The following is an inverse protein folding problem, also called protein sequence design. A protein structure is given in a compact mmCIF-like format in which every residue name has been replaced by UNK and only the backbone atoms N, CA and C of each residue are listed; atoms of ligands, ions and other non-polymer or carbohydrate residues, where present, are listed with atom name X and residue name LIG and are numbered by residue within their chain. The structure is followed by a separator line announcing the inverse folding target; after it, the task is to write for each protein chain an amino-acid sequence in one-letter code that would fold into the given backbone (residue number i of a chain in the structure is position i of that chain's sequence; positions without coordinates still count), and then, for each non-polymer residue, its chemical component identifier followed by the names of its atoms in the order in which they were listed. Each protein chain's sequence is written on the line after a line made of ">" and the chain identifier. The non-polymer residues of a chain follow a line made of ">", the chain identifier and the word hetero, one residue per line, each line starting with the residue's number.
data_IF_379976429518
#
_entry.id   IF_379976429518
#
_cell.length_a   1.000
_cell.length_b   1.000
_cell.length_c   1.000
_cell.angle_alpha   90.00
_cell.angle_beta   90.00
_cell.angle_gamma   90.00
#
_symmetry.space_group_name_H-M   'P 1'
#
loop_
_entity.id
_entity.type
_entity.pdbx_description
1 polymer ?
#
# COMPACT_ATOMS: atom_id res chain seq x y z
N UNK A 1 22.93 -17.86 -13.28
CA UNK A 1 22.43 -18.19 -11.72
C UNK A 1 21.30 -17.24 -11.51
N UNK A 2 20.43 -18.36 -11.08
CA UNK A 2 18.79 -17.56 -10.61
C UNK A 2 18.74 -16.84 -9.45
N UNK A 3 18.53 -15.75 -9.59
CA UNK A 3 18.17 -15.03 -8.51
C UNK A 3 16.87 -15.34 -7.38
N UNK A 4 17.25 -16.28 -6.56
CA UNK A 4 16.10 -16.68 -5.83
C UNK A 4 15.35 -15.72 -5.08
N UNK A 5 14.76 -14.70 -5.43
CA UNK A 5 13.78 -13.94 -4.64
C UNK A 5 13.15 -14.70 -3.52
N UNK A 6 13.42 -14.54 -2.21
CA UNK A 6 12.95 -15.38 -1.15
C UNK A 6 11.61 -14.71 -0.71
N UNK A 7 10.73 -14.57 -0.70
CA UNK A 7 9.38 -14.19 -0.42
C UNK A 7 8.65 -15.09 0.44
N UNK A 8 8.81 -14.39 1.94
CA UNK A 8 8.58 -15.32 3.14
C UNK A 8 6.39 -14.32 3.01
N UNK A 9 5.93 -15.46 2.64
CA UNK A 9 4.46 -15.07 2.91
C UNK A 9 3.75 -15.47 3.85
N UNK A 10 3.43 -14.52 4.92
CA UNK A 10 2.45 -14.55 5.78
C UNK A 10 0.93 -14.14 5.80
N UNK A 11 0.10 -15.21 5.46
CA UNK A 11 -1.27 -15.42 4.87
C UNK A 11 -1.99 -14.48 5.83
N UNK A 12 -1.55 -14.24 7.38
CA UNK A 12 -2.16 -13.47 8.32
C UNK A 12 -1.90 -12.40 8.09
N UNK A 13 -0.83 -12.06 8.08
CA UNK A 13 -0.52 -10.38 8.14
C UNK A 13 -1.63 -9.83 6.53
N UNK A 14 -1.49 -10.33 5.40
CA UNK A 14 -2.17 -9.89 4.45
C UNK A 14 -3.23 -9.54 4.52
N UNK A 15 -3.78 -11.05 4.91
CA UNK A 15 -5.46 -11.23 5.51
C UNK A 15 -5.85 -9.33 6.03
N UNK A 16 -4.97 -9.49 7.77
CA UNK A 16 -4.92 -8.58 8.68
C UNK A 16 -4.84 -6.77 7.37
N UNK A 17 -3.43 -7.19 6.80
CA UNK A 17 -3.49 -5.74 6.06
C UNK A 17 -4.79 -5.21 5.63
N UNK A 18 -4.88 -5.97 4.79
CA UNK A 18 -6.34 -5.78 3.73
C UNK A 18 -7.30 -5.05 4.71
N UNK A 19 -7.88 -6.14 6.02
CA UNK A 19 -9.06 -5.46 6.36
C UNK A 19 -8.74 -3.72 7.58
N UNK A 20 -7.06 -3.89 7.81
CA UNK A 20 -7.10 -2.73 8.00
C UNK A 20 -6.93 -1.43 6.93
N UNK A 21 -6.77 -1.74 6.21
CA UNK A 21 -6.76 -0.88 4.85
C UNK A 21 -8.65 -0.26 4.79
N UNK A 22 -9.12 -0.92 4.65
CA UNK A 22 -10.42 -1.01 4.65
C UNK A 22 -10.60 -0.08 5.68
N UNK A 23 -11.00 -0.41 7.07
CA UNK A 23 -10.73 0.68 8.65
C UNK A 23 -10.61 1.52 8.49
N UNK A 24 -8.81 2.12 7.99
CA UNK A 24 -8.37 2.96 7.93
C UNK A 24 -8.92 4.01 7.03
N UNK A 25 -9.76 3.32 5.59
CA UNK A 25 -10.39 4.44 4.60
C UNK A 25 -11.70 4.94 5.46
N UNK A 26 -11.87 3.42 6.20
CA UNK A 26 -13.62 3.97 6.52
C UNK A 26 -13.64 4.96 7.46
N UNK A 27 -11.78 5.14 8.65
CA UNK A 27 -12.12 6.53 9.03
C UNK A 27 -11.83 7.63 8.63
N UNK A 28 -10.86 7.88 7.55
CA UNK A 28 -11.27 8.48 6.44
C UNK A 28 -12.10 9.70 6.34
N UNK A 29 -13.30 8.14 6.03
CA UNK A 29 -14.39 8.97 5.85
C UNK A 29 -15.33 10.19 7.07
N UNK A 30 -15.00 9.64 7.95
CA UNK A 30 -15.48 10.48 9.24
C UNK A 30 -14.62 11.20 9.76
N UNK A 31 -13.05 11.42 9.42
CA UNK A 31 -12.64 12.43 9.73
C UNK A 31 -12.81 13.52 10.21
N UNK A 32 -12.53 14.12 10.91
CA UNK A 32 -13.77 15.18 11.93
C UNK A 32 -12.28 16.59 11.29
N UNK A 33 -11.38 16.14 10.86
CA UNK A 33 -10.46 17.04 10.74
C UNK A 33 -9.37 16.73 9.74
N UNK A 34 -8.54 17.67 9.33
CA UNK A 34 -7.53 17.49 8.38
C UNK A 34 -6.18 16.68 8.81
N UNK A 35 -6.07 17.27 10.05
CA UNK A 35 -4.84 16.63 10.73
C UNK A 35 -4.83 14.91 10.83
N UNK A 36 -6.55 14.68 11.14
CA UNK A 36 -6.69 13.22 11.75
C UNK A 36 -7.03 12.54 9.79
N UNK A 37 -7.03 13.10 8.94
CA UNK A 37 -7.07 12.54 7.84
C UNK A 37 -5.92 12.51 6.87
N UNK A 38 -4.88 13.29 7.47
CA UNK A 38 -3.16 13.25 7.38
C UNK A 38 -2.62 11.45 8.14
N UNK A 39 -3.12 11.76 9.17
CA UNK A 39 -2.35 10.59 10.23
C UNK A 39 -2.79 9.32 9.27
N UNK A 40 -4.57 9.05 9.11
CA UNK A 40 -4.90 7.88 8.78
C UNK A 40 -4.44 7.88 7.54
N UNK A 41 -4.05 8.52 6.96
CA UNK A 41 -3.29 8.52 5.25
C UNK A 41 -2.05 7.58 5.55
N UNK A 42 -1.17 8.26 6.36
CA UNK A 42 -0.10 7.11 6.73
C UNK A 42 -0.06 6.13 7.32
N UNK A 43 -1.26 5.66 8.23
CA UNK A 43 -1.72 4.51 8.33
C UNK A 43 -1.94 3.40 7.18
N UNK A 44 -2.85 4.08 6.26
CA UNK A 44 -3.34 3.41 4.93
C UNK A 44 -2.32 2.97 4.25
N UNK A 45 -1.13 4.04 4.16
CA UNK A 45 0.05 3.87 3.38
C UNK A 45 1.10 2.87 3.58
N UNK A 46 1.52 2.91 5.11
CA UNK A 46 2.06 1.72 5.83
C UNK A 46 1.66 0.25 5.88
N UNK A 47 0.39 0.19 5.98
CA UNK A 47 -0.72 -1.10 5.92
C UNK A 47 -0.71 -1.65 4.69
N UNK A 48 -0.77 -0.65 3.64
CA UNK A 48 -0.77 -1.04 1.99
C UNK A 48 0.51 -1.77 1.65
N UNK A 49 1.17 -0.84 1.48
CA UNK A 49 3.12 -1.15 1.47
C UNK A 49 3.27 -2.30 2.11
N UNK A 50 2.83 -3.02 3.31
CA UNK A 50 3.07 -4.69 3.84
C UNK A 50 2.03 -5.30 3.21
N UNK A 51 0.94 -4.96 2.75
CA UNK A 51 0.03 -5.77 1.95
C UNK A 51 0.69 -6.07 -0.02
N UNK A 52 1.01 -5.13 -0.33
CA UNK A 52 1.70 -4.85 -1.02
C UNK A 52 2.83 -6.04 -1.68
N UNK A 53 3.77 -6.15 -0.44
CA UNK A 53 5.08 -6.59 -0.46
C UNK A 53 4.44 -8.13 -0.40
N UNK A 54 3.38 -8.55 0.11
CA UNK A 54 2.91 -9.79 0.56
C UNK A 54 2.04 -10.62 -0.56
N UNK A 55 2.03 -9.59 -1.33
CA UNK A 55 1.09 -9.69 -2.68
C UNK A 55 1.99 -10.76 -3.40
N UNK A 56 2.88 -10.22 -4.39
CA UNK A 56 3.24 -10.70 -5.30
C UNK A 56 3.96 -12.01 -4.98
N UNK A 57 4.10 -12.34 -3.75
CA UNK A 57 4.80 -14.10 -3.70
C UNK A 57 3.66 -15.04 -3.44
N UNK A 58 2.12 -14.51 -3.57
CA UNK A 58 1.27 -15.51 -3.46
C UNK A 58 0.79 -16.02 -5.15
N UNK A 59 1.37 -15.35 -6.35
CA UNK A 59 1.20 -15.52 -7.16
C UNK A 59 2.51 -16.92 -7.22
N UNK A 60 3.49 -16.88 -7.28
CA UNK A 60 4.45 -17.55 -7.17
C UNK A 60 4.37 -19.10 -6.21
N UNK A 61 3.18 -18.86 -5.18
CA UNK A 61 3.45 -20.03 -4.52
C UNK A 61 1.77 -20.70 -4.59
N UNK A 62 0.96 -19.95 -5.43
CA UNK A 62 -0.31 -20.46 -5.70
C UNK A 62 -0.77 -20.41 -7.46
N UNK A 63 0.30 -20.41 -8.13
CA UNK A 63 0.20 -20.62 -9.42
C UNK A 63 1.30 -22.03 -9.81
N UNK A 64 0.28 -22.54 -10.35
CA UNK A 64 1.44 -23.63 -11.08
C UNK A 64 2.73 -22.92 -12.14
N UNK A 65 3.64 -24.09 -12.58
CA UNK A 65 4.78 -22.70 -13.03
C UNK A 65 4.94 -22.52 -14.46
N UNK A 66 3.61 -23.45 -14.92
CA UNK A 66 2.98 -22.57 -16.12
C UNK A 66 2.37 -21.71 -16.62
N UNK A 67 1.48 -21.70 -15.72
CA UNK A 67 0.45 -20.58 -16.06
C UNK A 67 1.17 -19.29 -14.66
N UNK A 68 2.45 -19.20 -14.11
CA UNK A 68 2.99 -18.02 -13.12
C UNK A 68 3.05 -16.70 -14.41
N UNK A 69 3.35 -17.34 -15.16
CA UNK A 69 3.45 -15.71 -16.49
C UNK A 69 2.50 -15.24 -16.50
N UNK A 70 0.97 -15.95 -16.86
CA UNK A 70 -0.32 -15.35 -17.11
C UNK A 70 -0.61 -15.04 -15.63
N UNK A 71 -0.48 -15.52 -14.34
CA UNK A 71 -1.10 -15.23 -13.06
C UNK A 71 -0.34 -13.79 -13.08
N UNK A 72 1.29 -13.30 -13.27
CA UNK A 72 1.27 -12.07 -13.22
C UNK A 72 1.07 -11.37 -14.03
N UNK A 73 0.70 -11.43 -15.46
CA UNK A 73 0.55 -10.17 -16.58
C UNK A 73 -1.13 -9.73 -15.88
N UNK A 74 -1.82 -11.08 -15.62
CA UNK A 74 -3.28 -10.44 -14.68
C UNK A 74 -3.10 -9.48 -13.98
N UNK A 75 -2.30 -9.85 -12.89
CA UNK A 75 -1.90 -9.23 -11.29
C UNK A 75 -1.96 -7.81 -11.68
N UNK A 76 -0.73 -7.63 -12.77
CA UNK A 76 0.15 -6.33 -13.78
C UNK A 76 -1.65 -5.54 -14.61
N UNK A 77 -2.12 -6.37 -15.23
CA UNK A 77 -3.60 -5.84 -16.04
C UNK A 77 -4.30 -5.70 -14.90
N UNK A 78 -4.22 -6.08 -14.00
CA UNK A 78 -5.47 -5.48 -12.65
C UNK A 78 -4.58 -4.22 -11.70
N UNK A 79 -3.45 -4.08 -11.61
CA UNK A 79 -2.81 -2.91 -10.93
C UNK A 79 -3.08 -1.76 -12.17
N UNK A 80 -2.80 -1.78 -13.78
CA UNK A 80 -3.64 -0.70 -14.39
C UNK A 80 -4.84 -0.55 -14.67
N UNK A 81 -5.56 -1.03 -14.80
CA UNK A 81 -7.01 -1.08 -14.91
C UNK A 81 -7.43 -0.29 -13.12
N UNK A 82 -6.55 -0.76 -12.29
CA UNK A 82 -7.54 0.12 -10.56
C UNK A 82 -6.17 1.67 -11.07
N UNK A 83 -5.48 2.01 -11.88
CA UNK A 83 -4.84 3.04 -11.90
C UNK A 83 -5.96 4.36 -12.91
N UNK A 84 -6.47 3.39 -13.73
CA UNK A 84 -7.79 4.18 -14.39
C UNK A 84 -8.65 4.19 -13.93
N UNK A 85 -9.80 3.46 -13.45
CA UNK A 85 -10.47 3.24 -13.00
C UNK A 85 -10.74 3.94 -11.76
N UNK A 86 -10.30 4.14 -10.63
CA UNK A 86 -9.78 4.88 -9.75
C UNK A 86 -10.06 6.42 -9.16
N UNK A 87 -9.28 7.17 -10.15
CA UNK A 87 -9.43 8.41 -10.95
C UNK A 87 -10.34 8.99 -11.41
N UNK A 88 -11.52 7.82 -12.17
CA UNK A 88 -12.54 7.79 -12.76
C UNK A 88 -13.94 8.16 -12.27
N UNK A 89 -13.54 6.98 -11.03
CA UNK A 89 -14.51 6.95 -10.05
C UNK A 89 -14.33 8.26 -9.01
N UNK A 90 -13.46 8.23 -8.95
CA UNK A 90 -13.18 9.53 -7.93
C UNK A 90 -13.50 11.22 -8.60
N UNK A 91 -13.36 10.94 -9.46
CA UNK A 91 -13.82 12.33 -10.73
C UNK A 91 -15.02 12.19 -10.39
N UNK A 92 -16.04 10.98 -10.56
CA UNK A 92 -17.54 10.65 -10.68
C UNK A 92 -18.18 11.29 -9.66
N UNK A 93 -17.97 10.93 -8.44
CA UNK A 93 -18.29 10.63 -7.02
C UNK A 93 -17.92 12.41 -6.30
N UNK A 94 -17.16 13.34 -6.92
CA UNK A 94 -16.59 14.02 -6.19
C UNK A 94 -17.28 15.34 -7.04
N UNK A 95 -17.34 15.19 -8.27
CA UNK A 95 -18.22 16.15 -9.01
C UNK A 95 -19.99 15.41 -8.57
N UNK A 96 -20.57 14.37 -8.41
CA UNK A 96 -21.82 15.02 -7.80
C UNK A 96 -22.00 16.01 -6.04
N UNK A 97 -20.90 16.52 -6.00
CA UNK A 97 -21.27 17.52 -5.45
C UNK A 97 -22.42 18.79 -5.72
N UNK A 98 -23.36 18.22 -5.63
CA UNK A 98 -24.52 19.64 -5.49
C UNK A 98 -24.41 21.09 -4.49
N UNK A 99 -23.80 20.61 -3.02
CA UNK A 99 -23.97 21.74 -2.45
C UNK A 99 -22.48 21.47 -1.92
N UNK A 100 -21.95 23.07 -1.96
CA UNK A 100 -20.24 23.30 -1.49
C UNK A 100 -20.12 22.76 0.01
N UNK A 101 -20.74 22.98 1.07
CA UNK A 101 -21.12 23.18 2.31
C UNK A 101 -20.79 21.44 2.52
N UNK A 102 -21.40 20.77 1.40
CA UNK A 102 -21.58 19.05 1.71
C UNK A 102 -20.50 18.46 0.58
N UNK A 103 -19.27 18.38 0.87
CA UNK A 103 -18.76 17.75 -0.69
C UNK A 103 -18.58 16.33 -0.35
N UNK A 104 -19.09 16.14 -1.58
CA UNK A 104 -18.60 14.58 -1.95
C UNK A 104 -17.62 13.87 -1.67
N UNK A 105 -16.75 14.46 -1.95
CA UNK A 105 -15.19 13.69 -2.00
C UNK A 105 -14.80 12.51 -0.60
N UNK A 106 -15.62 12.75 0.36
CA UNK A 106 -15.60 11.84 1.37
C UNK A 106 -16.20 10.61 1.29
N UNK A 107 -17.24 10.25 0.29
CA UNK A 107 -17.56 9.02 -0.07
C UNK A 107 -16.66 7.88 -0.97
N UNK A 108 -15.30 8.74 -1.56
CA UNK A 108 -14.48 8.03 -2.40
C UNK A 108 -14.03 7.10 -1.43
N UNK A 109 -13.91 7.20 -0.17
CA UNK A 109 -12.89 6.80 1.22
C UNK A 109 -13.74 5.40 1.65
N UNK A 110 -15.20 5.57 1.75
CA UNK A 110 -16.27 4.56 2.03
C UNK A 110 -16.12 3.86 0.62
N UNK A 111 -16.10 4.15 -0.82
CA UNK A 111 -16.51 3.23 -1.73
C UNK A 111 -15.00 2.27 -1.80
N UNK A 112 -13.50 2.83 -1.65
CA UNK A 112 -12.75 2.42 -1.51
C UNK A 112 -12.41 1.25 0.10
N UNK A 113 -13.15 1.67 1.00
CA UNK A 113 -13.50 0.57 2.00
C UNK A 113 -14.36 -0.37 2.11
N UNK A 114 -15.22 -0.04 1.08
CA UNK A 114 -16.21 -1.68 1.10
C UNK A 114 -15.53 -2.87 0.24
N UNK A 115 -14.63 -1.84 -1.16
CA UNK A 115 -14.01 -2.42 -1.71
C UNK A 115 -12.45 -3.33 -1.35
N UNK A 116 -12.05 -2.40 -0.64
CA UNK A 116 -11.25 -3.06 0.58
C UNK A 116 -11.86 -4.55 1.43
N UNK A 117 -12.99 -4.35 2.08
CA UNK A 117 -13.76 -5.27 2.96
C UNK A 117 -14.17 -6.56 1.77
N UNK A 118 -14.74 -6.24 1.03
CA UNK A 118 -15.29 -7.03 -0.04
C UNK A 118 -13.45 -8.28 -0.53
N UNK A 119 -12.82 -7.53 -0.72
CA UNK A 119 -12.11 -8.39 -1.42
C UNK A 119 -10.92 -9.21 -0.04
N UNK A 120 -11.18 -8.49 1.05
CA UNK A 120 -10.60 -9.16 2.35
C UNK A 120 -12.03 -10.63 2.64
N UNK A 121 -12.72 -10.02 2.58
CA UNK A 121 -13.69 -11.56 2.75
C UNK A 121 -13.49 -12.82 1.93
N UNK A 122 -13.30 -12.10 0.30
CA UNK A 122 -12.75 -13.38 -0.62
C UNK A 122 -11.94 -13.79 -0.25
N UNK A 123 -10.77 -12.78 0.10
CA UNK A 123 -9.43 -13.78 0.64
C UNK A 123 -9.60 -14.73 1.83
N UNK A 124 -10.55 -14.27 2.76
CA UNK A 124 -10.51 -15.19 4.04
C UNK A 124 -11.32 -16.67 3.46
N UNK A 125 -12.43 -16.51 2.54
CA UNK A 125 -13.11 -17.59 1.43
C UNK A 125 -12.33 -18.27 0.87
N UNK A 126 -11.63 -17.30 -0.10
CA UNK A 126 -10.99 -18.23 -0.65
C UNK A 126 -9.21 -18.59 -1.00
N UNK A 127 -8.63 -18.09 -0.07
CA UNK A 127 -7.06 -18.28 -0.24
C UNK A 127 -6.75 -19.26 1.29
N UNK A 128 -6.52 -20.64 0.80
CA UNK A 128 -6.51 -21.45 1.51
C UNK A 128 -5.47 -21.38 2.52
N UNK A 129 -5.92 -22.03 3.77
CA UNK A 129 -5.17 -21.18 5.52
C UNK A 129 -3.70 -22.06 5.23
N UNK A 130 -3.51 -23.09 4.30
CA UNK A 130 -2.55 -24.25 4.45
C UNK A 130 -1.20 -23.44 3.64
N UNK A 131 -0.18 -23.56 5.12
CA UNK A 131 1.50 -23.27 4.85
C UNK A 131 1.72 -24.10 4.19
N UNK A 132 2.36 -23.69 2.88
CA UNK A 132 3.48 -24.13 1.84
C UNK A 132 4.42 -22.84 2.47
N UNK A 133 5.22 -23.09 3.84
CA UNK A 133 6.34 -22.45 4.06
C UNK A 133 7.61 -22.59 3.08
N UNK A 134 7.74 -22.31 2.08
CA UNK A 134 9.00 -22.15 1.98
C UNK A 134 10.14 -21.67 3.06
N UNK A 135 10.64 -21.95 3.44
CA UNK A 135 11.50 -21.70 4.36
C UNK A 135 12.95 -20.44 4.27
N UNK A 136 12.20 -19.42 4.29
CA UNK A 136 13.28 -18.21 4.17
C UNK A 136 12.72 -16.89 5.20
N UNK A 137 13.58 -16.44 5.84
CA UNK A 137 13.60 -15.88 6.79
C UNK A 137 12.81 -14.32 6.24
N UNK A 138 11.79 -13.58 6.83
CA UNK A 138 11.10 -12.51 6.50
C UNK A 138 11.75 -11.14 6.69
N UNK A 139 12.47 -10.44 5.73
CA UNK A 139 12.92 -9.48 5.74
C UNK A 139 12.20 -7.93 5.52
N UNK A 140 11.35 -7.97 7.13
CA UNK A 140 9.91 -7.39 7.61
C UNK A 140 10.80 -5.19 7.63
N UNK A 141 12.14 -5.74 7.66
CA UNK A 141 12.70 -4.45 7.92
C UNK A 141 12.93 -3.57 6.29
N UNK A 142 12.96 -4.52 5.86
CA UNK A 142 13.22 -3.80 4.53
C UNK A 142 12.07 -3.26 3.97
N UNK A 143 11.02 -4.04 3.81
CA UNK A 143 9.99 -3.85 3.15
C UNK A 143 9.12 -2.63 4.19
N UNK A 144 9.32 -2.45 5.30
CA UNK A 144 8.52 -1.06 6.19
C UNK A 144 9.76 -0.32 5.51
N UNK A 145 10.94 -0.44 6.04
CA UNK A 145 12.07 0.75 5.15
C UNK A 145 11.92 1.23 4.47
N UNK A 146 11.52 0.71 3.18
CA UNK A 146 11.07 0.71 1.57
C UNK A 146 9.89 2.00 1.86
N UNK A 147 8.46 1.44 1.91
CA UNK A 147 7.34 1.70 2.52
C UNK A 147 7.16 3.82 3.41
N UNK A 148 8.23 3.28 4.57
CA UNK A 148 8.14 4.61 5.49
C UNK A 148 9.40 5.72 4.41
N UNK A 149 9.89 5.15 3.56
CA UNK A 149 10.87 5.96 2.53
C UNK A 149 9.42 6.57 1.55
N UNK A 150 9.63 5.80 0.84
CA UNK A 150 7.75 6.06 -0.13
C UNK A 150 7.08 7.22 0.38
N UNK A 151 6.49 6.92 1.72
CA UNK A 151 5.61 7.81 2.51
C UNK A 151 6.21 9.26 2.75
N UNK A 152 7.62 9.30 3.07
CA UNK A 152 8.47 9.99 3.68
C UNK A 152 8.11 11.07 2.17
N UNK A 153 8.62 10.54 1.21
CA UNK A 153 8.87 11.34 0.06
C UNK A 153 8.04 12.13 -0.77
N UNK A 154 6.89 11.37 -0.83
CA UNK A 154 5.44 11.82 -1.12
C UNK A 154 4.87 13.07 -0.34
N UNK A 155 4.55 12.90 1.09
CA UNK A 155 4.43 13.70 2.04
C UNK A 155 5.32 15.19 1.94
N UNK A 156 7.01 14.93 1.77
CA UNK A 156 7.62 16.04 1.64
C UNK A 156 7.72 16.91 0.34
N UNK A 157 7.64 16.11 -0.46
CA UNK A 157 6.88 16.97 -1.74
C UNK A 157 5.76 17.45 -2.04
N UNK A 158 4.91 16.75 -1.61
CA UNK A 158 3.13 17.15 -1.34
C UNK A 158 3.16 18.61 -0.73
N UNK A 159 3.91 18.43 0.55
CA UNK A 159 3.65 20.23 1.41
C UNK A 159 4.74 20.74 0.94
N UNK A 160 4.61 20.84 -0.15
CA UNK A 160 6.15 22.12 -0.65
C UNK A 160 4.77 22.81 -1.68
N UNK A 161 4.33 24.02 -0.85
CA UNK A 161 3.12 24.90 -1.94
C UNK A 161 4.28 25.89 -2.42
N UNK A 162 3.39 25.68 -3.82
CA UNK A 162 4.31 26.12 -5.54
C UNK A 162 5.22 27.58 -5.00
N UNK A 163 5.05 28.69 -4.31
CA UNK A 163 5.31 29.60 -4.38
C UNK A 163 6.59 29.80 -2.77
N UNK A 164 6.17 28.68 -1.85
CA UNK A 164 7.58 28.46 -0.46
C UNK A 164 8.05 27.68 0.40
N UNK A 165 9.02 26.91 -0.45
CA UNK A 165 9.97 25.71 -0.10
C UNK A 165 10.14 25.48 1.75
N UNK A 166 9.53 25.99 1.72
CA UNK A 166 10.60 26.56 3.72
C UNK A 166 9.29 26.02 4.86
N UNK A 167 7.70 24.56 4.81
CA UNK A 167 7.66 24.15 5.59
C UNK A 167 8.33 22.88 6.39
N UNK A 168 8.44 23.29 8.06
CA UNK A 168 9.39 22.66 8.47
C UNK A 168 8.81 21.12 8.43
N UNK A 169 7.33 20.78 8.25
CA UNK A 169 7.24 19.50 7.74
C UNK A 169 7.43 19.06 6.53
N UNK A 170 7.57 19.82 5.35
CA UNK A 170 8.86 19.65 3.70
C UNK A 170 9.72 18.76 4.51
N UNK A 171 10.49 19.78 5.23
CA UNK A 171 12.18 19.28 5.46
C UNK A 171 12.36 18.08 5.66
N UNK A 172 11.45 18.06 7.45
CA UNK A 172 11.25 16.46 8.03
C UNK A 172 11.33 15.37 7.33
N UNK A 173 10.09 15.84 6.34
CA UNK A 173 9.64 15.04 5.61
C UNK A 173 10.52 13.95 4.76
N UNK A 174 11.45 15.06 4.11
CA UNK A 174 12.52 14.86 3.39
C UNK A 174 13.78 14.22 4.02
N UNK A 175 13.85 14.48 5.12
CA UNK A 175 14.65 14.25 5.80
C UNK A 175 14.56 12.90 6.43
N UNK A 176 13.79 12.63 6.53
CA UNK A 176 13.25 10.84 7.11
C UNK A 176 13.20 9.98 5.75
N UNK A 177 13.16 10.30 4.78
CA UNK A 177 13.49 9.86 3.34
C UNK A 177 15.05 9.62 3.05
N UNK A 178 15.65 10.59 3.39
CA UNK A 178 17.28 11.14 3.15
C UNK A 178 17.43 10.27 4.26
N UNK A 179 17.70 9.36 4.93
CA UNK A 179 17.98 8.68 6.05
C UNK A 179 17.49 7.60 5.58
N UNK A 180 15.95 7.23 5.63
CA UNK A 180 15.90 6.04 5.25
C UNK A 180 16.36 5.20 4.01
N UNK A 181 16.67 5.93 2.86
CA UNK A 181 17.30 5.53 1.99
C UNK A 181 18.72 4.67 1.76
N UNK A 182 19.47 5.35 2.85
CA UNK A 182 20.88 4.97 2.94
C UNK A 182 20.78 3.57 3.90
N UNK A 183 19.79 3.32 4.57
CA UNK A 183 20.06 2.56 5.65
C UNK A 183 18.63 0.92 4.75
N UNK A 184 18.34 1.58 3.76
CA UNK A 184 17.55 0.39 2.92
C UNK A 184 18.18 0.02 2.24
N UNK A 185 19.54 1.12 1.62
CA UNK A 185 20.58 0.31 0.73
C UNK A 185 21.42 -0.20 1.40
N UNK A 186 21.85 -0.40 2.62
CA UNK A 186 22.90 -0.92 3.76
C UNK A 186 21.83 -2.15 4.19
N UNK A 187 21.12 -2.66 4.05
CA UNK A 187 19.96 -2.84 4.58
C UNK A 187 20.31 -4.23 3.38
N UNK A 188 19.80 -3.95 2.23
CA UNK A 188 20.17 -4.38 0.91
C UNK A 188 21.39 -5.36 0.69
N UNK A 189 22.69 -4.32 1.28
CA UNK A 189 23.92 -4.76 0.43
C UNK A 189 24.42 -5.97 1.65
N UNK A 190 23.68 -5.56 2.88
CA UNK A 190 24.39 -6.71 3.92
C UNK A 190 23.62 -8.78 3.44
N UNK A 191 22.45 -8.18 3.28
CA UNK A 191 21.64 -9.87 2.94
C UNK A 191 22.03 -10.29 1.91
N UNK A 192 22.93 -9.46 0.61
CA UNK A 192 23.59 -9.84 -0.38
C UNK A 192 24.92 -10.59 -0.42
N UNK A 193 25.35 -10.60 0.64
CA UNK A 193 26.76 -10.74 0.88
C UNK A 193 26.77 -12.38 1.61
N UNK A 194 25.99 -12.39 2.02
CA UNK A 194 26.00 -13.89 2.91
C UNK A 194 25.07 -14.48 1.88
#
# INVERSE_FOLDING_TARGET
>A
MSVMIICVYNPRVFKWGLFLVGLFNLMQFWAPSFTIRIVVRVCVSIVYGTCAANAAPNFYRLSAPDMLPVCLAYNSLMGTATMVIAPMLSGWISGMATDPENPTWPYVYLVVSVIAFLWWIANVIYLPATERVAEGSFDGLGGLMFTVCIASLVFGLAAIPMDNVKTIYSVLSILVCAVCLPLLFRHEARTHSS
#
